data_IF_187749344929
#
_entry.id   IF_187749344929
#
_cell.length_a   1.000
_cell.length_b   1.000
_cell.length_c   1.000
_cell.angle_alpha   90.00
_cell.angle_beta   90.00
_cell.angle_gamma   90.00
#
_symmetry.space_group_name_H-M   'P 1'
#
loop_
_entity.id
_entity.type
_entity.pdbx_description
1 polymer ?
#
# COMPACT_ATOMS: atom_id res chain seq x y z
N UNK A 1 -11.35 1.40 11.12
CA UNK A 1 -11.88 1.11 10.33
C UNK A 1 -13.77 0.42 9.98
N UNK A 2 -14.12 0.50 9.14
CA UNK A 2 -15.39 0.37 8.90
C UNK A 2 -15.53 -1.04 8.27
N UNK A 3 -16.58 -2.69 8.85
CA UNK A 3 -16.43 -3.38 8.30
C UNK A 3 -18.14 -3.53 7.56
N UNK A 4 -18.16 -3.28 6.56
CA UNK A 4 -19.15 -2.94 5.78
C UNK A 4 -19.83 -4.36 5.49
N UNK A 5 -21.38 -4.95 5.72
CA UNK A 5 -21.78 -6.30 5.73
C UNK A 5 -23.15 -5.58 5.39
N UNK A 6 -23.10 -6.77 3.89
CA UNK A 6 -25.11 -6.95 3.54
C UNK A 6 -25.64 -7.51 4.01
N UNK A 7 -26.16 -7.25 4.94
CA UNK A 7 -27.49 -7.54 5.58
C UNK A 7 -27.99 -8.45 4.74
N UNK A 8 -28.19 -9.28 3.52
CA UNK A 8 -28.92 -10.08 3.10
C UNK A 8 -28.18 -11.20 2.82
N UNK A 9 -26.50 -10.85 2.97
CA UNK A 9 -25.41 -11.80 2.67
C UNK A 9 -25.24 -12.71 3.75
N UNK A 10 -24.70 -11.53 4.66
CA UNK A 10 -24.22 -11.69 5.94
C UNK A 10 -22.08 -11.65 5.88
N UNK A 11 -21.52 -12.15 6.79
CA UNK A 11 -20.25 -12.30 6.50
C UNK A 11 -20.15 -13.60 5.49
N UNK A 12 -19.23 -12.75 4.56
CA UNK A 12 -18.64 -13.65 3.59
C UNK A 12 -16.88 -13.70 3.82
N UNK A 13 -15.90 -14.42 3.11
CA UNK A 13 -14.89 -14.82 3.24
C UNK A 13 -13.66 -13.74 3.13
N UNK A 14 -14.52 -12.51 1.82
CA UNK A 14 -13.67 -10.91 1.96
C UNK A 14 -13.69 -10.61 3.11
N UNK A 15 -15.54 -10.15 3.91
CA UNK A 15 -14.96 -9.74 5.25
C UNK A 15 -14.40 -10.53 6.15
N UNK A 16 -14.64 -11.77 6.18
CA UNK A 16 -13.67 -12.21 7.51
C UNK A 16 -12.10 -11.70 6.87
N UNK A 17 -11.54 -11.87 5.91
CA UNK A 17 -9.97 -11.45 5.79
C UNK A 17 -9.90 -10.34 6.02
N UNK A 18 -10.67 -9.02 5.59
CA UNK A 18 -10.63 -7.80 5.92
C UNK A 18 -11.00 -7.48 7.52
N UNK A 19 -11.79 -8.22 8.22
CA UNK A 19 -11.41 -8.60 9.86
C UNK A 19 -10.28 -8.80 10.43
N UNK A 20 -9.72 -9.59 9.73
CA UNK A 20 -7.82 -10.34 9.85
C UNK A 20 -7.23 -9.23 10.17
N UNK A 21 -7.05 -8.57 8.92
CA UNK A 21 -6.28 -7.53 8.61
C UNK A 21 -6.68 -5.94 9.15
N UNK A 22 -8.05 -5.80 9.58
CA UNK A 22 -8.17 -4.72 10.86
C UNK A 22 -7.53 -5.33 12.22
N UNK A 23 -7.51 -6.60 12.44
CA UNK A 23 -6.98 -6.94 13.88
C UNK A 23 -5.27 -6.64 13.77
N UNK A 24 -4.81 -6.45 13.10
CA UNK A 24 -3.31 -6.20 12.64
C UNK A 24 -3.44 -4.84 12.71
N UNK A 25 -3.70 -4.11 11.78
CA UNK A 25 -3.71 -2.62 11.35
C UNK A 25 -4.50 -1.57 11.96
N UNK A 26 -5.76 -2.04 13.02
CA UNK A 26 -6.15 -0.58 12.75
C UNK A 26 -6.85 -0.43 14.69
N UNK A 27 -7.28 0.02 15.44
CA UNK A 27 -7.54 -0.15 16.66
C UNK A 27 -9.19 0.01 16.80
N UNK A 28 -9.23 0.80 15.65
CA UNK A 28 -11.18 0.45 16.60
C UNK A 28 -11.69 0.21 14.93
N UNK A 29 -12.87 -0.04 15.20
CA UNK A 29 -13.81 -0.91 14.26
C UNK A 29 -15.26 -0.41 14.57
N UNK A 30 -16.18 -0.14 13.38
CA UNK A 30 -17.80 -0.34 13.38
C UNK A 30 -17.77 -0.69 11.91
N UNK A 31 -19.26 -1.63 12.82
CA UNK A 31 -19.73 -2.66 11.55
C UNK A 31 -21.03 -1.92 11.04
N UNK A 32 -21.17 -1.64 9.87
CA UNK A 32 -22.00 -1.36 9.27
C UNK A 32 -22.99 -2.09 8.51
N UNK A 33 -24.05 -2.61 8.57
CA UNK A 33 -25.06 -3.47 8.46
C UNK A 33 -25.49 -2.64 7.16
N UNK A 34 -25.33 -2.69 5.70
CA UNK A 34 -25.61 -2.15 4.72
C UNK A 34 -26.96 -3.02 4.09
N UNK A 35 -28.06 -1.96 3.36
CA UNK A 35 -29.01 -2.70 2.55
C UNK A 35 -30.25 -3.28 3.19
N UNK A 36 -30.77 -2.76 4.38
CA UNK A 36 -31.60 -3.02 4.83
C UNK A 36 -33.38 -2.82 4.32
N UNK A 37 -32.82 -2.20 3.37
CA UNK A 37 -34.34 -1.66 2.25
C UNK A 37 -34.60 -2.71 1.62
N UNK A 38 -33.86 -3.94 1.60
CA UNK A 38 -34.32 -4.92 0.65
C UNK A 38 -34.63 -5.89 1.85
N UNK A 39 -34.89 -5.88 2.79
CA UNK A 39 -35.33 -6.85 4.04
C UNK A 39 -36.69 -6.39 4.30
N UNK A 40 -37.43 -7.32 4.29
CA UNK A 40 -38.96 -7.22 3.76
C UNK A 40 -39.48 -6.44 5.59
N UNK A 41 -40.22 -5.33 5.21
CA UNK A 41 -40.83 -4.42 6.70
C UNK A 41 -41.20 -4.83 7.98
N UNK A 42 -42.00 -6.09 7.61
CA UNK A 42 -42.69 -6.44 8.47
C UNK A 42 -41.49 -7.39 9.43
N UNK A 43 -40.54 -8.14 8.79
CA UNK A 43 -39.48 -8.39 9.20
C UNK A 43 -38.26 -8.25 9.40
N UNK A 44 -37.89 -6.69 9.21
CA UNK A 44 -36.59 -6.01 8.93
C UNK A 44 -36.20 -5.59 10.12
N UNK A 45 -36.66 -5.78 11.55
CA UNK A 45 -35.87 -5.39 12.74
C UNK A 45 -35.41 -6.59 12.91
N UNK A 46 -36.36 -8.02 13.28
CA UNK A 46 -36.12 -9.08 13.27
C UNK A 46 -34.80 -9.47 12.89
N UNK A 47 -34.65 -9.10 11.63
CA UNK A 47 -33.43 -9.61 10.65
C UNK A 47 -32.17 -9.14 10.96
N UNK A 48 -32.32 -7.89 11.08
CA UNK A 48 -31.13 -6.90 11.63
C UNK A 48 -30.56 -6.89 13.31
N UNK A 49 -31.69 -7.39 14.23
CA UNK A 49 -30.99 -7.97 15.43
C UNK A 49 -30.55 -9.07 15.27
N UNK A 50 -31.31 -10.33 14.62
CA UNK A 50 -30.36 -11.33 13.93
C UNK A 50 -29.32 -11.38 13.96
N UNK A 51 -29.01 -10.35 12.95
CA UNK A 51 -27.41 -10.24 12.31
C UNK A 51 -26.45 -9.13 13.25
N UNK A 52 -27.11 -8.57 13.86
CA UNK A 52 -26.12 -7.74 14.85
C UNK A 52 -25.95 -8.84 15.89
N UNK A 53 -26.66 -9.20 16.88
CA UNK A 53 -26.19 -10.72 17.56
C UNK A 53 -25.30 -11.40 17.04
N UNK A 54 -25.42 -11.84 15.75
CA UNK A 54 -24.46 -12.68 15.18
C UNK A 54 -23.21 -12.18 14.73
N UNK A 55 -22.92 -10.92 14.61
CA UNK A 55 -21.94 -10.38 14.75
C UNK A 55 -21.14 -9.72 15.60
N UNK A 56 -21.92 -9.58 16.86
CA UNK A 56 -21.00 -9.63 18.25
C UNK A 56 -20.68 -10.76 18.49
N UNK A 57 -21.56 -11.89 18.49
CA UNK A 57 -20.68 -13.33 18.35
C UNK A 57 -19.69 -13.47 17.93
N UNK A 58 -19.58 -13.17 16.34
CA UNK A 58 -18.05 -13.25 16.01
C UNK A 58 -17.02 -12.54 16.33
N UNK A 59 -17.30 -11.19 16.46
CA UNK A 59 -16.48 -10.00 17.32
C UNK A 59 -15.53 -10.33 18.80
N UNK A 60 -16.71 -11.31 19.50
CA UNK A 60 -15.95 -11.53 21.04
C UNK A 60 -15.17 -12.19 21.29
N UNK A 61 -14.80 -13.09 20.24
CA UNK A 61 -12.98 -13.62 20.43
C UNK A 61 -12.17 -13.00 19.30
N UNK A 62 -12.50 -11.35 19.14
CA UNK A 62 -11.54 -10.32 18.38
C UNK A 62 -11.40 -9.34 19.47
N UNK A 63 -10.23 -8.83 19.11
CA UNK A 63 -9.76 -7.07 19.47
C UNK A 63 -11.07 -6.43 19.46
N UNK A 64 -12.27 -6.67 19.04
CA UNK A 64 -13.01 -5.62 18.21
C UNK A 64 -14.24 -5.85 18.97
N UNK A 65 -13.84 -6.69 20.12
CA UNK A 65 -15.42 -6.98 20.95
C UNK A 65 -16.07 -5.56 21.72
N UNK A 66 -17.57 -5.27 21.43
CA UNK A 66 -17.88 -4.40 21.74
C UNK A 66 -18.08 -3.17 21.10
N UNK A 67 -17.50 -3.69 19.38
CA UNK A 67 -17.67 -2.95 18.24
C UNK A 67 -19.27 -2.23 18.03
N UNK A 68 -19.31 -0.78 17.96
CA UNK A 68 -20.35 -0.24 18.07
C UNK A 68 -21.20 -0.76 16.09
N UNK A 69 -22.32 -1.39 16.02
CA UNK A 69 -23.08 -1.69 15.10
C UNK A 69 -24.08 -0.97 14.77
N UNK A 70 -24.24 -0.53 13.27
CA UNK A 70 -25.02 0.58 12.81
C UNK A 70 -25.25 -0.01 11.72
N UNK A 71 -27.25 0.00 11.15
CA UNK A 71 -27.80 -0.18 10.02
C UNK A 71 -28.25 0.70 9.38
N UNK A 72 -28.06 0.81 7.71
CA UNK A 72 -27.90 1.79 7.03
C UNK A 72 -28.77 0.95 5.77
N UNK A 73 -29.27 2.28 4.85
CA UNK A 73 -29.76 1.73 3.66
C UNK A 73 -29.06 2.88 2.72
N UNK A 74 -27.27 2.90 2.12
CA UNK A 74 -26.59 3.63 1.49
C UNK A 74 -27.16 4.40 0.36
N UNK A 75 -27.07 3.42 -0.51
CA UNK A 75 -28.74 3.58 -1.59
C UNK A 75 -29.52 2.42 -1.65
N UNK A 76 -31.04 3.24 -1.40
CA UNK A 76 -32.27 2.30 -1.53
C UNK A 76 -32.68 2.04 -2.99
N UNK A 77 -32.38 0.77 -2.99
CA UNK A 77 -33.11 -0.17 -4.04
C UNK A 77 -32.40 -0.50 -4.77
N UNK A 78 -30.74 -0.14 -4.20
CA UNK A 78 -29.76 -0.87 -5.34
C UNK A 78 -28.76 0.21 -6.41
N UNK A 79 -27.79 -0.15 -6.65
CA UNK A 79 -27.04 0.25 -7.72
C UNK A 79 -27.47 0.59 -8.92
N UNK A 80 -28.68 0.18 -9.53
CA UNK A 80 -29.26 0.61 -10.83
C UNK A 80 -30.55 1.28 -10.55
N UNK A 81 -31.05 1.33 -9.07
CA UNK A 81 -32.50 1.83 -8.58
C UNK A 81 -32.17 4.16 -8.97
N UNK A 82 -33.19 4.14 -9.66
CA UNK A 82 -33.09 6.26 -9.40
C UNK A 82 -32.55 6.38 -8.05
N UNK A 83 -32.22 7.54 -8.09
CA UNK A 83 -31.89 8.42 -6.81
C UNK A 83 -33.40 9.36 -6.37
N UNK A 84 -34.11 8.34 -6.48
CA UNK A 84 -35.71 9.00 -6.35
C UNK A 84 -35.33 8.86 -4.71
N UNK A 85 -34.93 7.99 -3.64
CA UNK A 85 -34.92 7.60 -2.35
C UNK A 85 -33.89 7.93 -1.41
N UNK A 86 -34.51 8.44 -0.75
CA UNK A 86 -33.21 9.68 0.21
C UNK A 86 -32.49 8.13 1.40
N UNK A 87 -31.56 8.40 1.09
CA UNK A 87 -30.56 7.17 1.94
C UNK A 87 -30.69 7.04 3.84
N UNK A 88 -30.77 6.04 4.51
CA UNK A 88 -31.40 5.99 5.53
C UNK A 88 -30.57 5.32 6.56
N UNK A 89 -30.55 6.11 7.76
CA UNK A 89 -29.02 5.76 8.45
C UNK A 89 -27.75 6.51 8.52
N UNK A 90 -27.47 6.91 7.38
CA UNK A 90 -26.38 7.94 7.02
C UNK A 90 -26.13 8.82 8.02
N UNK A 91 -27.13 9.82 8.51
CA UNK A 91 -26.65 10.61 9.44
C UNK A 91 -25.98 10.20 11.05
N UNK A 92 -27.01 8.98 11.46
CA UNK A 92 -26.69 8.20 12.42
C UNK A 92 -25.22 7.63 12.41
N UNK A 93 -25.03 7.28 11.22
CA UNK A 93 -23.46 6.74 10.83
C UNK A 93 -22.58 7.71 10.81
N UNK A 94 -22.90 9.10 10.61
CA UNK A 94 -21.88 10.47 10.67
C UNK A 94 -21.80 10.06 12.19
N UNK A 95 -22.48 10.90 12.97
CA UNK A 95 -22.60 10.32 14.29
C UNK A 95 -21.74 9.50 15.03
N UNK A 96 -22.27 8.59 14.69
CA UNK A 96 -21.59 7.33 15.19
C UNK A 96 -19.97 7.58 15.47
N UNK A 97 -19.50 7.80 13.54
CA UNK A 97 -17.74 7.96 13.32
C UNK A 97 -17.56 9.13 14.25
N UNK A 98 -18.17 9.90 14.24
CA UNK A 98 -17.78 11.19 14.59
C UNK A 98 -17.48 11.03 16.48
N UNK A 99 -18.07 10.73 16.76
CA UNK A 99 -17.88 9.69 18.20
C UNK A 99 -17.01 8.83 18.55
N UNK A 100 -16.65 7.88 17.48
CA UNK A 100 -15.64 7.09 17.46
C UNK A 100 -14.22 7.13 17.33
N UNK A 101 -13.92 8.38 15.98
CA UNK A 101 -12.64 8.95 15.61
C UNK A 101 -12.16 9.95 16.43
N UNK A 102 -11.22 9.73 16.85
CA UNK A 102 -9.72 10.50 17.33
C UNK A 102 -9.11 11.10 16.65
N UNK A 103 -8.80 12.25 16.43
CA UNK A 103 -7.82 12.88 15.26
C UNK A 103 -6.65 12.82 16.18
N UNK A 104 -5.61 11.85 15.64
CA UNK A 104 -4.07 11.42 15.88
C UNK A 104 -3.43 12.88 16.22
N UNK A 105 -2.86 13.28 17.44
CA UNK A 105 -1.67 13.93 17.29
C UNK A 105 -0.43 13.76 16.35
N UNK A 106 -0.46 14.64 15.44
CA UNK A 106 0.75 14.59 14.83
C UNK A 106 1.71 15.40 15.27
N UNK A 107 3.04 15.53 15.47
CA UNK A 107 4.15 15.98 15.79
C UNK A 107 4.87 16.50 13.97
N UNK A 108 4.62 17.73 14.04
CA UNK A 108 5.26 18.41 13.01
C UNK A 108 6.98 18.57 13.21
N UNK A 109 7.39 18.30 14.25
CA UNK A 109 8.96 18.12 14.53
C UNK A 109 10.13 16.81 14.05
N UNK A 110 11.51 16.91 13.68
CA UNK A 110 11.36 16.13 12.91
C UNK A 110 11.61 16.29 11.71
N UNK A 111 12.28 14.85 10.98
CA UNK A 111 12.15 14.57 9.36
C UNK A 111 11.28 14.50 9.03
N UNK A 112 10.90 15.47 7.33
CA UNK A 112 9.73 15.21 6.89
C UNK A 112 9.67 13.80 6.10
N UNK A 113 9.26 12.60 6.60
CA UNK A 113 9.01 11.30 5.31
C UNK A 113 7.40 11.21 5.42
N UNK A 114 7.38 10.78 4.01
CA UNK A 114 6.12 10.55 3.07
C UNK A 114 6.06 9.36 2.52
N UNK A 115 5.01 8.56 2.74
CA UNK A 115 4.91 7.27 2.10
C UNK A 115 3.88 7.51 0.68
N UNK A 116 4.76 6.91 -0.11
CA UNK A 116 4.01 7.54 -1.72
C UNK A 116 3.56 6.34 -1.67
N UNK A 117 1.61 6.81 -2.74
CA UNK A 117 0.82 5.96 -2.38
C UNK A 117 0.64 5.76 -4.20
N UNK A 118 0.85 6.95 -4.86
CA UNK A 118 0.61 7.42 -6.08
C UNK A 118 1.54 8.29 -7.12
N UNK A 119 2.26 8.29 -7.71
CA UNK A 119 2.84 8.77 -8.97
C UNK A 119 2.15 8.77 -10.27
N UNK A 120 1.91 10.32 -10.99
CA UNK A 120 1.57 10.35 -12.10
C UNK A 120 2.17 11.32 -12.70
N UNK A 121 2.23 11.55 -13.88
CA UNK A 121 2.58 12.73 -15.07
C UNK A 121 1.32 14.03 -14.85
N UNK A 122 1.52 14.95 -14.92
CA UNK A 122 0.74 16.28 -15.59
C UNK A 122 1.37 17.02 -16.66
N UNK A 123 1.27 17.03 -17.79
CA UNK A 123 1.53 17.74 -19.39
C UNK A 123 1.56 19.27 -18.35
N UNK A 124 2.72 19.88 -18.48
CA UNK A 124 3.30 21.00 -18.31
C UNK A 124 3.43 21.45 -17.08
N UNK A 125 3.16 20.29 -15.64
CA UNK A 125 2.96 20.74 -14.52
C UNK A 125 4.18 19.75 -13.74
N UNK A 126 4.18 18.59 -14.49
CA UNK A 126 5.78 17.82 -14.17
C UNK A 126 5.09 16.43 -13.53
N UNK A 127 5.48 15.90 -12.85
CA UNK A 127 5.44 14.70 -11.96
C UNK A 127 5.26 14.95 -10.75
N UNK A 128 3.54 14.43 -9.91
CA UNK A 128 2.69 14.78 -9.01
C UNK A 128 2.84 13.05 -8.24
N UNK A 129 3.32 13.67 -7.17
CA UNK A 129 3.51 12.44 -5.79
C UNK A 129 2.02 12.82 -4.79
N UNK A 130 1.34 11.24 -5.02
CA UNK A 130 0.38 11.72 -3.46
C UNK A 130 0.72 10.60 -2.54
N UNK A 131 0.35 10.26 -1.35
CA UNK A 131 1.21 10.35 -0.11
C UNK A 131 0.62 10.18 1.04
N UNK A 132 1.10 9.30 2.24
CA UNK A 132 0.92 9.51 3.11
C UNK A 132 1.88 10.12 3.81
N UNK A 133 1.87 11.31 4.65
CA UNK A 133 2.98 11.70 5.88
C UNK A 133 2.99 11.00 6.84
N UNK A 134 4.22 10.73 6.84
CA UNK A 134 4.37 9.73 8.32
C UNK A 134 4.75 10.35 9.73
N UNK A 135 5.74 11.22 9.04
CA UNK A 135 6.52 12.24 10.23
C UNK A 135 7.06 13.44 9.47
N UNK A 136 7.20 15.13 10.51
CA UNK A 136 7.64 16.07 10.02
C UNK A 136 6.79 16.80 9.22
N UNK A 137 7.24 18.12 8.73
CA UNK A 137 6.09 18.79 8.02
C UNK A 137 7.07 19.31 6.55
N UNK A 138 6.49 20.03 5.79
CA UNK A 138 7.22 20.57 4.55
C UNK A 138 6.33 21.74 4.05
N UNK A 139 7.09 22.43 3.63
CA UNK A 139 6.51 23.66 2.73
C UNK A 139 6.84 24.08 1.47
N UNK A 140 5.96 24.99 0.50
CA UNK A 140 6.31 25.06 -0.64
C UNK A 140 7.55 25.70 -1.31
N UNK A 141 8.27 24.96 -1.72
CA UNK A 141 9.62 25.36 -2.06
C UNK A 141 10.86 24.29 -1.92
N UNK A 142 10.38 23.73 -0.61
CA UNK A 142 11.13 22.70 0.30
C UNK A 142 11.79 21.52 -1.00
N UNK A 143 12.80 21.72 -0.72
CA UNK A 143 13.92 19.60 -1.48
C UNK A 143 13.77 19.09 -0.71
N UNK A 144 12.90 17.68 -1.56
CA UNK A 144 12.70 16.65 -0.85
C UNK A 144 13.49 15.54 -1.16
N UNK A 145 14.23 14.69 -0.64
CA UNK A 145 14.66 13.56 -0.92
C UNK A 145 14.21 12.34 -1.29
N UNK A 146 14.69 11.85 -1.99
CA UNK A 146 14.20 10.42 -2.75
C UNK A 146 15.31 9.08 -2.81
N UNK A 147 15.40 8.18 -1.13
CA UNK A 147 16.27 7.45 -0.85
C UNK A 147 17.01 6.24 -1.99
N UNK A 148 16.08 6.56 -3.15
CA UNK A 148 16.35 5.02 -3.93
C UNK A 148 17.69 5.29 -5.56
N UNK A 149 18.70 5.53 -4.70
CA UNK A 149 20.06 6.23 -5.59
C UNK A 149 21.14 4.68 -5.46
N UNK A 150 21.50 4.76 -6.85
CA UNK A 150 22.54 3.51 -6.63
C UNK A 150 23.76 4.03 -7.26
N UNK A 151 24.64 3.43 -6.84
CA UNK A 151 26.14 4.20 -7.68
C UNK A 151 26.61 3.69 -8.80
N UNK A 152 26.92 4.19 -10.16
CA UNK A 152 27.81 3.67 -11.38
C UNK A 152 29.40 3.77 -10.90
N UNK A 153 29.41 5.02 -11.08
CA UNK A 153 30.83 5.57 -10.92
C UNK A 153 30.95 6.81 -10.35
N UNK A 154 32.01 7.04 -10.12
CA UNK A 154 32.73 8.49 -8.83
C UNK A 154 31.84 9.88 -9.13
N UNK A 155 31.20 10.07 -10.64
CA UNK A 155 30.33 10.97 -10.77
C UNK A 155 29.11 11.02 -11.44
N UNK A 156 28.59 8.71 -10.67
CA UNK A 156 27.67 8.88 -11.62
C UNK A 156 26.79 8.53 -10.35
N UNK A 157 25.44 8.24 -11.02
CA UNK A 157 24.26 7.72 -9.63
C UNK A 157 23.17 7.09 -10.30
N UNK A 158 23.11 5.65 -10.44
CA UNK A 158 21.60 5.03 -10.92
C UNK A 158 20.50 5.75 -9.52
N UNK A 159 19.52 6.51 -10.23
CA UNK A 159 18.30 6.59 -9.32
C UNK A 159 17.12 5.30 -9.98
N UNK A 160 16.46 4.45 -9.32
CA UNK A 160 15.42 3.62 -8.95
C UNK A 160 14.11 4.23 -8.85
N UNK A 161 13.40 3.33 -8.55
CA UNK A 161 11.58 3.70 -8.26
C UNK A 161 11.07 5.08 -8.64
N UNK A 162 12.02 6.25 -9.25
CA UNK A 162 10.78 7.63 -9.68
C UNK A 162 9.84 7.54 -10.65
N UNK A 163 10.82 6.73 -11.60
CA UNK A 163 10.12 6.44 -12.83
C UNK A 163 9.27 5.24 -13.02
N UNK A 164 8.27 5.02 -13.40
CA UNK A 164 7.39 4.12 -13.94
C UNK A 164 8.26 3.51 -15.19
N UNK A 165 8.14 2.06 -15.78
CA UNK A 165 8.67 1.70 -17.43
C UNK A 165 8.50 2.75 -18.38
N UNK A 166 7.07 2.84 -18.50
CA UNK A 166 6.33 3.72 -19.47
C UNK A 166 6.81 5.29 -19.09
N UNK A 167 7.77 5.71 -18.72
CA UNK A 167 8.05 7.00 -18.21
C UNK A 167 8.83 7.59 -19.19
N UNK A 168 8.96 8.67 -20.20
CA UNK A 168 9.57 9.26 -21.03
C UNK A 168 11.13 10.02 -20.28
N UNK A 169 12.15 9.55 -19.96
CA UNK A 169 13.09 10.53 -19.18
C UNK A 169 13.55 11.09 -19.67
N UNK A 170 13.75 11.55 -21.33
CA UNK A 170 14.49 12.62 -22.00
C UNK A 170 13.84 13.73 -21.65
N UNK A 171 12.31 13.86 -21.02
CA UNK A 171 12.23 15.32 -20.37
C UNK A 171 12.29 15.41 -19.08
N UNK A 172 13.44 15.16 -18.71
CA UNK A 172 14.10 15.32 -17.05
C UNK A 172 15.58 15.27 -17.63
N UNK A 173 15.82 14.83 -18.17
CA UNK A 173 17.51 14.85 -18.86
C UNK A 173 18.10 16.48 -18.44
N UNK A 174 18.48 17.13 -17.58
CA UNK A 174 19.35 18.44 -17.38
C UNK A 174 18.97 18.87 -16.03
N UNK A 175 17.92 18.51 -15.46
CA UNK A 175 17.11 18.56 -14.36
C UNK A 175 17.85 18.47 -12.91
N UNK A 176 18.16 19.27 -12.00
CA UNK A 176 19.26 19.28 -10.92
C UNK A 176 18.23 18.33 -9.63
N UNK A 177 19.08 17.38 -9.37
CA UNK A 177 19.11 16.99 -8.28
C UNK A 177 19.61 16.40 -7.25
N UNK A 178 19.40 16.90 -5.80
CA UNK A 178 20.57 16.55 -4.62
C UNK A 178 20.49 14.99 -3.87
N UNK A 179 21.09 14.66 -3.88
CA UNK A 179 21.52 13.46 -2.83
C UNK A 179 21.10 13.29 -1.69
N UNK A 180 20.97 12.72 -0.67
CA UNK A 180 21.15 12.64 1.54
C UNK A 180 22.29 13.04 1.73
N UNK A 181 23.16 12.69 0.92
CA UNK A 181 24.85 12.86 0.94
C UNK A 181 25.44 14.27 0.99
N UNK A 182 24.46 15.41 -0.03
CA UNK A 182 24.46 16.80 0.48
C UNK A 182 25.36 17.10 -1.29
N UNK A 183 25.67 16.27 -1.96
CA UNK A 183 26.00 16.18 -3.29
C UNK A 183 24.77 16.53 -4.79
N UNK A 184 25.59 17.49 -5.17
CA UNK A 184 24.32 18.34 -6.36
C UNK A 184 24.76 17.42 -7.79
N UNK A 185 23.86 17.10 -8.15
CA UNK A 185 24.28 16.14 -9.88
C UNK A 185 23.15 16.74 -10.54
N UNK A 186 22.89 16.41 -11.84
CA UNK A 186 22.40 16.34 -13.06
C UNK A 186 21.33 15.32 -13.52
N UNK A 187 20.14 15.02 -13.58
CA UNK A 187 19.68 13.86 -14.59
C UNK A 187 20.30 13.86 -15.53
N UNK A 188 21.65 12.77 -15.95
CA UNK A 188 21.67 12.18 -17.74
C UNK A 188 21.36 11.78 -18.38
N UNK A 189 20.36 10.64 -18.32
CA UNK A 189 20.38 10.05 -19.37
C UNK A 189 19.52 8.43 -18.46
N UNK A 190 18.35 8.01 -19.35
CA UNK A 190 17.69 6.99 -18.83
C UNK A 190 18.76 5.65 -18.93
N UNK A 191 18.36 4.69 -17.77
CA UNK A 191 19.10 3.50 -17.49
C UNK A 191 18.54 2.39 -17.98
N UNK A 192 18.83 1.73 -19.07
CA UNK A 192 18.25 0.21 -19.19
C UNK A 192 16.53 0.33 -19.37
N UNK A 193 15.78 -0.55 -19.34
CA UNK A 193 14.36 -0.62 -19.25
C UNK A 193 13.28 -0.90 -18.66
N UNK A 194 13.91 -0.06 -17.33
CA UNK A 194 13.06 -0.22 -15.63
C UNK A 194 12.99 0.99 -14.90
N UNK A 195 12.90 2.04 -15.95
CA UNK A 195 12.44 3.13 -15.57
C UNK A 195 13.41 4.10 -14.22
N UNK A 196 14.65 3.45 -14.63
CA UNK A 196 15.73 3.61 -14.34
C UNK A 196 16.91 4.63 -14.58
N UNK A 197 17.21 6.01 -14.18
CA UNK A 197 17.55 7.20 -15.09
C UNK A 197 19.13 7.12 -13.91
N UNK A 198 20.26 7.84 -14.54
CA UNK A 198 22.06 8.01 -14.66
C UNK A 198 21.38 9.37 -14.34
N UNK A 199 21.99 9.64 -12.96
CA UNK A 199 22.36 10.87 -12.26
C UNK A 199 23.55 11.39 -12.29
N UNK A 200 23.91 12.35 -13.18
CA UNK A 200 25.57 12.79 -13.16
C UNK A 200 26.05 13.80 -12.17
N UNK A 201 27.15 13.72 -11.23
CA UNK A 201 27.61 14.64 -10.15
C UNK A 201 28.78 15.15 -10.24
N UNK A 202 28.74 16.72 -10.96
CA UNK A 202 30.12 17.02 -11.28
C UNK A 202 30.72 17.38 -10.58
N UNK A 203 30.72 17.59 -9.16
CA UNK A 203 31.81 17.52 -8.00
C UNK A 203 32.27 16.22 -7.55
N UNK A 204 31.86 14.96 -8.18
CA UNK A 204 32.05 13.80 -7.90
C UNK A 204 31.08 13.47 -6.37
N UNK A 205 31.35 12.46 -6.52
CA UNK A 205 30.89 11.50 -5.07
C UNK A 205 31.93 11.37 -3.91
N UNK A 206 31.51 11.89 -2.66
CA UNK A 206 32.87 11.66 -1.67
C UNK A 206 32.91 10.11 -1.47
N UNK A 207 33.51 9.84 -0.13
CA UNK A 207 33.61 8.36 -0.15
C UNK A 207 33.08 8.23 0.98
N UNK A 208 32.31 8.49 1.69
CA UNK A 208 31.12 8.53 2.30
C UNK A 208 29.85 8.20 1.67
N UNK A 209 29.64 8.83 0.37
CA UNK A 209 28.61 8.63 -0.37
C UNK A 209 28.72 7.33 -1.41
N UNK A 210 29.51 7.22 -1.76
CA UNK A 210 30.31 5.96 -1.98
C UNK A 210 30.30 4.66 -1.28
N UNK A 211 30.34 4.82 -0.13
CA UNK A 211 30.23 3.41 1.03
C UNK A 211 28.45 3.32 1.29
N UNK A 212 27.90 4.59 1.31
CA UNK A 212 26.35 3.99 1.47
C UNK A 212 25.63 4.00 0.24
N UNK A 213 25.84 4.33 -1.05
CA UNK A 213 25.03 4.21 -1.82
C UNK A 213 25.55 2.72 -3.15
N UNK A 214 27.03 2.43 -2.57
CA UNK A 214 27.53 0.96 -2.83
C UNK A 214 26.57 -0.13 -1.97
N UNK A 215 26.21 -1.66 -2.36
CA UNK A 215 25.71 -2.54 -1.54
C UNK A 215 26.82 -2.80 -1.20
N UNK A 216 26.82 -3.47 0.26
CA UNK A 216 27.98 -4.07 1.04
C UNK A 216 27.88 -5.48 0.29
N UNK A 217 28.04 -5.92 -0.88
CA UNK A 217 28.55 -7.49 -1.24
C UNK A 217 28.69 -8.58 -0.40
N UNK A 218 27.54 -8.99 0.63
CA UNK A 218 27.79 -10.41 1.48
C UNK A 218 28.86 -11.24 0.53
N UNK A 219 29.83 -11.38 0.50
CA UNK A 219 30.44 -12.57 0.06
C UNK A 219 29.34 -13.77 0.56
N UNK A 220 28.74 -14.32 -0.83
CA UNK A 220 28.20 -15.90 -0.75
C UNK A 220 29.54 -17.00 -1.05
N UNK A 221 30.59 -17.00 -0.03
CA UNK A 221 31.67 -17.79 -0.22
C UNK A 221 31.24 -19.44 -0.53
N UNK A 222 31.63 -19.31 -2.07
CA UNK A 222 31.23 -20.22 -3.01
C UNK A 222 32.42 -21.65 -2.51
N UNK A 223 32.30 -22.03 -1.47
CA UNK A 223 32.76 -23.57 -0.69
C UNK A 223 32.09 -24.83 -1.87
N UNK A 224 33.61 -25.77 -2.02
CA UNK A 224 33.64 -26.43 -3.18
C UNK A 224 32.60 -27.71 -3.68
N UNK A 225 31.80 -27.80 -4.38
CA UNK A 225 31.93 -29.04 -5.03
C UNK A 225 33.55 -29.57 -4.90
N UNK A 226 34.01 -31.03 -4.95
CA UNK A 226 33.29 -32.28 -4.05
C UNK A 226 33.75 -33.03 -5.32
N UNK A 227 34.61 -33.80 -5.61
CA UNK A 227 34.78 -34.85 -5.92
C UNK A 227 34.23 -35.69 -5.53
N UNK A 228 33.39 -36.74 -6.06
CA UNK A 228 32.82 -38.00 -5.82
C UNK A 228 31.95 -38.53 -6.79
N UNK A 229 32.62 -39.69 -7.63
CA UNK A 229 31.81 -40.64 -7.71
C UNK A 229 30.53 -40.39 -9.13
N UNK A 230 31.06 -40.74 -10.65
CA UNK A 230 29.68 -41.42 -11.26
C UNK A 230 29.18 -43.36 -10.64
N UNK A 231 27.93 -43.43 -9.84
CA UNK A 231 28.16 -44.84 -10.32
C UNK A 231 26.36 -44.41 -10.66
N UNK A 232 26.70 -45.79 -11.87
CA UNK A 232 25.42 -46.09 -12.99
C UNK A 232 23.93 -46.80 -12.08
N UNK A 233 22.76 -46.62 -11.84
CA UNK A 233 21.65 -48.00 -11.72
C UNK A 233 20.55 -46.93 -12.51
N UNK A 234 20.65 -47.69 -14.40
CA UNK A 234 19.37 -47.55 -14.80
C UNK A 234 18.14 -48.67 -14.46
N UNK A 235 16.94 -48.09 -14.55
CA UNK A 235 15.51 -48.63 -13.88
C UNK A 235 14.67 -49.07 -15.34
N UNK A 236 14.98 -50.64 -15.66
CA UNK A 236 14.23 -50.94 -16.87
C UNK A 236 13.40 -52.33 -16.26
N UNK A 237 12.32 -52.13 -15.98
CA UNK A 237 10.99 -52.85 -15.51
C UNK A 237 10.57 -54.34 -17.25
N UNK A 238 10.49 -55.30 -16.86
CA UNK A 238 10.76 -55.90 -17.94
C UNK A 238 9.20 -56.83 -18.79
N UNK A 239 9.67 -58.03 -20.14
CA UNK A 239 9.00 -57.70 -20.49
C UNK A 239 8.44 -59.52 -20.35
N UNK A 240 7.24 -59.08 -20.18
CA UNK A 240 6.24 -60.70 -19.91
C UNK A 240 6.04 -61.67 -21.41
N UNK A 241 6.91 -62.74 -21.39
CA UNK A 241 6.37 -63.66 -22.30
C UNK A 241 5.31 -64.93 -21.64
N UNK A 242 4.50 -65.26 -22.55
CA UNK A 242 3.02 -65.72 -22.31
C UNK A 242 2.62 -66.49 -20.57
#
# INVERSE_FOLDING_TARGET
MMLVIDVTKGMQTQSAECLVIGQIACQKLVVVLNKIDLLAQGKRQAAIDKMTKKMQKTLENTKFRGAPIISVAAKPGGPEAPETEAPQGISELIELLKSQISIPTRDPSGPFLMSVDHCFSIKGQGTVMTGTILSGAINLGDSVEIPALKVMDDYSVIGRSLFKKETNIQLFVGLKVQLSTGEQGIIDSAFGQSGKFKIYIPGGLSPESKKILTPTLKKRGRAGRGEAAKQEEGTERPEPTQ
#
